data_IF_650730546528
#
_entry.id   IF_650730546528
#
_cell.length_a   1.000
_cell.length_b   1.000
_cell.length_c   1.000
_cell.angle_alpha   90.00
_cell.angle_beta   90.00
_cell.angle_gamma   90.00
#
_symmetry.space_group_name_H-M   'P 1'
#
loop_
_entity.id
_entity.type
_entity.pdbx_description
1 polymer ?
#
# COMPACT_ATOMS: atom_id res chain seq x y z
N UNK A 1 30.45 20.38 -0.33
CA UNK A 1 29.21 20.00 1.50
C UNK A 1 30.20 20.26 2.31
N UNK A 2 31.12 21.61 2.75
CA UNK A 2 31.72 21.80 3.59
C UNK A 2 30.73 21.40 4.98
N UNK A 3 31.74 21.49 6.31
CA UNK A 3 31.45 21.69 7.89
C UNK A 3 29.88 22.16 7.82
N UNK A 4 30.03 23.81 7.20
CA UNK A 4 28.92 24.68 7.48
C UNK A 4 27.79 24.47 7.07
N UNK A 5 28.12 23.77 5.81
CA UNK A 5 26.27 23.00 4.85
C UNK A 5 25.88 22.02 5.96
N UNK A 6 26.20 21.24 5.95
CA UNK A 6 25.91 20.10 7.56
C UNK A 6 25.02 20.39 8.76
N UNK A 7 26.46 21.99 8.96
CA UNK A 7 25.65 22.17 10.55
C UNK A 7 24.85 23.29 10.33
N UNK A 8 24.22 23.86 9.27
CA UNK A 8 22.97 24.88 9.01
C UNK A 8 21.53 23.85 8.25
N UNK A 9 21.99 22.55 7.55
CA UNK A 9 20.92 21.75 7.47
C UNK A 9 20.84 21.06 9.31
N UNK A 10 21.91 20.63 9.99
CA UNK A 10 21.42 20.56 11.57
C UNK A 10 20.59 20.89 12.37
N UNK A 11 20.52 22.54 12.39
CA UNK A 11 19.82 23.46 12.50
C UNK A 11 18.46 23.85 12.25
N UNK A 12 18.26 23.38 11.08
CA UNK A 12 16.77 22.98 10.54
C UNK A 12 16.10 21.71 10.79
N UNK A 13 16.95 20.89 11.56
CA UNK A 13 16.10 19.24 11.78
C UNK A 13 14.54 19.74 12.32
N UNK A 14 14.44 20.36 13.17
CA UNK A 14 13.03 20.39 13.63
C UNK A 14 11.82 20.69 12.65
N UNK A 15 12.85 21.40 11.90
CA UNK A 15 11.19 21.82 10.54
C UNK A 15 11.15 21.17 9.69
N UNK A 16 12.49 20.39 9.29
CA UNK A 16 12.03 19.46 8.57
C UNK A 16 11.52 18.14 8.95
N UNK A 17 11.54 17.62 10.30
CA UNK A 17 11.07 16.71 10.88
C UNK A 17 9.54 16.81 11.24
N UNK A 18 9.13 18.25 11.21
CA UNK A 18 7.65 18.30 11.08
C UNK A 18 7.09 18.47 9.21
N UNK A 19 7.94 18.78 8.53
CA UNK A 19 7.56 18.46 7.42
C UNK A 19 7.63 17.46 6.74
N UNK A 20 8.06 16.05 7.41
CA UNK A 20 8.21 15.16 6.71
C UNK A 20 6.89 14.40 7.68
N UNK A 21 6.83 14.83 8.80
CA UNK A 21 5.34 14.41 9.30
C UNK A 21 4.39 15.18 8.65
N UNK A 22 4.16 15.87 8.20
CA UNK A 22 3.08 16.64 7.42
C UNK A 22 2.77 15.38 6.30
N UNK A 23 4.09 15.48 5.56
CA UNK A 23 3.73 14.78 4.06
C UNK A 23 3.51 13.07 4.72
N UNK A 24 3.56 12.70 5.70
CA UNK A 24 3.48 10.92 6.60
C UNK A 24 1.98 11.29 6.49
N UNK A 25 1.35 12.28 6.92
CA UNK A 25 0.05 12.22 6.95
C UNK A 25 -0.71 12.28 5.57
N UNK A 26 -0.35 13.16 4.97
CA UNK A 26 -0.91 13.57 3.77
C UNK A 26 -0.75 11.52 2.84
N UNK A 27 0.24 11.07 2.71
CA UNK A 27 0.54 9.62 2.03
C UNK A 27 0.09 8.73 2.67
N UNK A 28 -0.36 8.94 4.27
CA UNK A 28 -0.63 7.75 4.58
C UNK A 28 -1.96 7.17 4.26
N UNK A 29 -2.83 7.91 4.12
CA UNK A 29 -4.83 7.03 3.71
C UNK A 29 -4.67 6.54 2.40
N UNK A 30 -3.48 6.37 1.49
CA UNK A 30 -3.30 6.53 -0.02
C UNK A 30 -3.28 4.50 0.06
N UNK A 31 -4.24 3.89 -0.59
CA UNK A 31 -3.62 2.44 -0.80
C UNK A 31 -2.89 2.29 -2.04
N UNK A 32 -1.49 2.02 -1.08
CA UNK A 32 -0.50 1.34 -2.43
C UNK A 32 0.02 -0.09 -2.46
N UNK A 33 0.53 -0.32 -3.47
CA UNK A 33 0.12 -1.63 -4.21
C UNK A 33 1.95 -1.64 -4.67
N UNK A 34 2.81 -3.11 -4.94
CA UNK A 34 3.71 -2.96 -5.97
C UNK A 34 3.13 -2.14 -7.81
N UNK A 35 2.14 -2.24 -7.77
CA UNK A 35 1.34 -1.04 -8.91
C UNK A 35 0.41 -0.13 -8.72
N UNK A 36 -0.02 0.73 -9.58
CA UNK A 36 -1.51 0.89 -9.53
C UNK A 36 -1.66 2.37 -9.01
N UNK A 37 -2.81 3.01 -9.12
CA UNK A 37 -2.79 4.41 -8.64
C UNK A 37 -2.33 5.32 -7.48
N UNK A 38 -2.59 4.49 -6.88
CA UNK A 38 -1.72 4.49 -5.23
C UNK A 38 -0.54 5.15 -5.33
N UNK A 39 0.25 4.38 -6.11
CA UNK A 39 1.50 4.93 -6.24
C UNK A 39 1.84 5.78 -6.96
N UNK A 40 1.05 6.38 -8.31
CA UNK A 40 1.23 7.15 -8.88
C UNK A 40 0.86 8.66 -8.58
N UNK A 41 -0.52 8.50 -6.82
CA UNK A 41 -0.45 9.35 -6.93
C UNK A 41 0.65 10.00 -5.67
N UNK A 42 1.01 8.74 -4.80
CA UNK A 42 2.09 9.06 -3.92
C UNK A 42 3.15 9.98 -4.53
N UNK A 43 3.59 9.52 -6.09
CA UNK A 43 4.83 10.35 -6.77
C UNK A 43 4.52 11.69 -7.12
N UNK A 44 2.89 12.11 -7.88
CA UNK A 44 2.57 13.18 -7.78
C UNK A 44 2.31 13.80 -6.64
N UNK A 45 2.30 13.76 -5.16
CA UNK A 45 2.20 14.51 -3.86
C UNK A 45 4.18 14.46 -3.94
N UNK A 46 4.73 13.67 -3.99
CA UNK A 46 6.01 14.08 -3.79
C UNK A 46 6.91 14.91 -4.98
N UNK A 47 6.54 15.11 -6.30
CA UNK A 47 6.66 16.11 -7.40
C UNK A 47 6.46 17.15 -6.64
N UNK A 48 5.50 17.61 -5.64
CA UNK A 48 5.62 18.71 -4.75
C UNK A 48 6.75 19.44 -3.75
N UNK A 49 7.38 18.56 -4.00
CA UNK A 49 8.48 18.45 -3.11
C UNK A 49 10.25 18.19 -3.49
N UNK A 50 10.69 17.69 -4.83
CA UNK A 50 11.31 17.14 -5.49
C UNK A 50 11.08 16.86 -7.16
N UNK A 51 11.87 16.61 -7.57
CA UNK A 51 11.41 17.08 -9.41
C UNK A 51 11.63 15.32 -9.77
N UNK A 52 10.55 14.47 -9.32
CA UNK A 52 11.29 12.77 -9.50
C UNK A 52 10.12 13.00 -10.85
N UNK A 53 11.09 12.24 -11.64
CA UNK A 53 10.60 11.82 -13.17
C UNK A 53 9.49 10.66 -12.91
N UNK A 54 8.32 10.39 -13.74
CA UNK A 54 8.25 9.34 -13.49
C UNK A 54 7.94 8.54 -15.05
N UNK A 55 8.13 6.73 -14.14
CA UNK A 55 8.74 6.52 -15.18
C UNK A 55 7.21 4.95 -15.12
N UNK A 56 6.51 4.71 -15.97
CA UNK A 56 5.82 3.22 -16.63
C UNK A 56 6.26 2.41 -17.23
N UNK A 57 6.38 0.78 -16.97
CA UNK A 57 6.80 -0.29 -17.20
C UNK A 57 5.46 -1.09 -17.69
N UNK A 58 5.61 -1.78 -18.84
CA UNK A 58 4.00 -2.44 -19.82
C UNK A 58 4.29 -3.62 -18.53
N UNK A 59 3.03 -4.28 -18.19
CA UNK A 59 2.78 -5.78 -17.57
C UNK A 59 3.24 -6.64 -18.40
N UNK A 60 3.80 -7.68 -18.16
CA UNK A 60 4.44 -8.59 -19.61
C UNK A 60 5.88 -8.84 -19.74
N UNK A 61 6.36 -6.85 -19.19
CA UNK A 61 7.86 -6.68 -19.82
C UNK A 61 8.96 -7.79 -18.99
N UNK A 62 9.88 -8.54 -19.53
CA UNK A 62 10.54 -8.97 -18.82
C UNK A 62 11.76 -8.38 -18.59
N UNK A 63 11.97 -8.59 -17.01
CA UNK A 63 13.45 -7.33 -16.25
C UNK A 63 13.96 -8.63 -15.92
N UNK A 64 15.05 -9.32 -16.29
CA UNK A 64 16.23 -10.40 -15.94
C UNK A 64 15.29 -11.77 -15.74
N UNK A 65 15.36 -11.99 -14.57
CA UNK A 65 14.18 -13.10 -14.47
C UNK A 65 12.96 -12.80 -13.80
N UNK A 66 12.53 -11.55 -13.71
CA UNK A 66 11.24 -11.53 -13.75
C UNK A 66 10.24 -10.89 -14.91
N UNK A 67 8.91 -10.83 -14.62
CA UNK A 67 7.87 -10.61 -15.59
C UNK A 67 7.23 -9.56 -14.47
N UNK A 68 7.26 -8.27 -15.00
CA UNK A 68 6.10 -7.12 -14.73
C UNK A 68 4.90 -7.43 -14.49
N UNK A 69 4.06 -7.22 -13.62
CA UNK A 69 3.03 -7.82 -13.28
C UNK A 69 1.63 -7.29 -13.68
N UNK A 70 0.94 -8.07 -13.78
CA UNK A 70 -0.94 -6.97 -13.80
C UNK A 70 -0.92 -6.08 -13.07
N UNK A 71 -1.50 -4.92 -13.85
CA UNK A 71 -1.58 -3.61 -12.86
C UNK A 71 -3.07 -3.99 -11.81
N UNK A 72 -3.06 -3.61 -10.53
CA UNK A 72 -3.97 -3.77 -9.64
C UNK A 72 -4.36 -2.57 -9.11
N UNK A 73 -5.82 -2.13 -8.83
CA UNK A 73 -6.30 -0.69 -8.59
C UNK A 73 -7.61 -1.43 -7.74
N UNK A 74 -8.19 -0.39 -6.52
CA UNK A 74 -9.57 -0.89 -5.69
C UNK A 74 -10.37 0.58 -5.40
N UNK A 75 -11.15 0.60 -5.54
CA UNK A 75 -12.37 1.22 -5.20
C UNK A 75 -12.74 1.32 -3.79
N UNK A 76 -13.08 -0.12 -3.67
CA UNK A 76 -14.01 0.01 -1.86
C UNK A 76 -14.13 -1.86 -1.66
N UNK A 77 -13.94 -2.12 -0.61
CA UNK A 77 -13.90 -3.67 0.15
C UNK A 77 -14.82 -3.52 1.40
N UNK A 78 -15.75 -4.31 1.46
CA UNK A 78 -16.65 -4.79 2.47
C UNK A 78 -16.75 -5.83 3.00
N UNK A 79 -17.36 -6.40 3.98
CA UNK A 79 -17.65 -7.81 4.39
C UNK A 79 -19.09 -6.66 5.61
N UNK A 80 -20.33 -7.65 5.10
CA UNK A 80 -21.49 -6.76 5.10
C UNK A 80 -22.35 -8.11 6.18
N UNK A 81 -23.05 -7.82 7.48
CA UNK A 81 -24.06 -8.92 7.59
C UNK A 81 -25.20 -8.59 7.02
N UNK A 82 -26.03 -9.65 7.00
CA UNK A 82 -27.47 -9.71 6.59
C UNK A 82 -28.35 -8.56 7.18
N UNK A 83 -27.75 -7.65 8.28
CA UNK A 83 -28.37 -6.78 9.38
C UNK A 83 -27.88 -5.56 8.67
N UNK A 84 -26.77 -5.95 7.80
CA UNK A 84 -26.73 -4.58 6.86
C UNK A 84 -25.36 -4.00 7.63
N UNK A 85 -24.98 -4.68 8.76
CA UNK A 85 -23.66 -3.92 9.20
C UNK A 85 -22.36 -4.47 8.85
N UNK A 86 -21.44 -3.85 8.25
CA UNK A 86 -19.98 -3.65 7.93
C UNK A 86 -19.41 -4.05 8.87
N UNK A 87 -18.58 -5.12 9.32
CA UNK A 87 -17.38 -5.74 10.03
C UNK A 87 -16.73 -5.45 9.52
N UNK A 88 -15.96 -5.48 8.08
CA UNK A 88 -15.19 -5.12 7.46
C UNK A 88 -15.47 -4.07 6.45
N UNK A 89 -14.50 -2.75 6.44
CA UNK A 89 -14.70 -1.57 5.46
C UNK A 89 -13.63 -0.97 5.07
N UNK A 90 -13.18 -1.33 4.05
CA UNK A 90 -11.61 -0.85 3.27
C UNK A 90 -11.87 0.85 4.00
N UNK A 91 -12.69 1.74 3.34
CA UNK A 91 -12.43 2.85 4.01
C UNK A 91 -12.24 3.61 4.98
N UNK A 92 -12.48 2.64 6.33
CA UNK A 92 -11.29 2.72 7.71
C UNK A 92 -10.44 2.33 7.71
N UNK A 93 -10.21 1.31 7.29
CA UNK A 93 -8.31 0.73 6.33
C UNK A 93 -8.61 0.31 5.40
N UNK A 94 -7.40 0.41 4.40
CA UNK A 94 -7.10 -0.45 3.59
C UNK A 94 -6.09 -1.70 3.62
N UNK A 95 -5.70 -1.63 5.05
CA UNK A 95 -4.91 -2.78 5.44
C UNK A 95 -5.87 -4.28 5.53
N UNK A 96 -6.95 -3.86 5.73
CA UNK A 96 -8.19 -4.76 5.75
C UNK A 96 -8.07 -5.81 4.20
N UNK A 97 -7.74 -5.63 3.36
CA UNK A 97 -8.29 -6.07 2.18
C UNK A 97 -5.87 -6.91 2.32
N UNK A 98 -6.27 -8.09 1.84
CA UNK A 98 -5.21 -9.20 1.22
C UNK A 98 -4.71 -8.61 -0.31
N UNK A 99 -3.71 -7.57 -0.29
CA UNK A 99 -3.26 -6.38 -1.31
C UNK A 99 -3.05 -7.53 -2.56
N UNK A 100 -3.63 -7.18 -3.71
CA UNK A 100 -3.83 -7.83 -5.02
C UNK A 100 -5.26 -8.79 -4.82
N UNK A 101 -5.43 -8.43 -3.95
CA UNK A 101 -7.28 -9.16 -4.15
C UNK A 101 -7.89 -9.39 -5.63
N UNK A 102 -8.47 -10.26 -6.43
CA UNK A 102 -8.99 -9.92 -7.46
C UNK A 102 -10.45 -9.84 -6.79
N UNK A 103 -11.28 -9.33 -7.53
CA UNK A 103 -12.53 -8.66 -7.61
C UNK A 103 -13.71 -9.70 -7.37
N UNK A 104 -14.33 -9.41 -6.06
CA UNK A 104 -15.56 -10.68 -5.86
C UNK A 104 -16.73 -9.74 -5.18
N UNK A 105 -17.93 -10.46 -5.68
CA UNK A 105 -19.17 -9.78 -5.00
C UNK A 105 -20.26 -11.62 -5.09
N UNK A 106 -19.83 -11.54 -3.59
CA UNK A 106 -20.70 -12.75 -3.62
C UNK A 106 -21.43 -12.87 -2.07
N UNK A 107 -22.34 -13.81 -1.75
CA UNK A 107 -22.78 -13.78 -0.35
C UNK A 107 -22.01 -15.13 0.24
N UNK A 108 -21.76 -15.48 0.85
CA UNK A 108 -21.15 -16.53 1.92
C UNK A 108 -21.47 -17.12 3.30
N UNK A 109 -21.34 -18.28 3.89
CA UNK A 109 -21.40 -18.69 4.67
C UNK A 109 -20.28 -18.44 5.65
N UNK A 110 -20.75 -18.30 6.96
CA UNK A 110 -19.21 -17.77 7.87
C UNK A 110 -18.10 -19.28 7.83
N UNK A 111 -18.91 -20.12 7.86
CA UNK A 111 -17.85 -21.42 6.97
C UNK A 111 -16.77 -21.48 5.59
N UNK A 112 -17.18 -20.60 4.99
CA UNK A 112 -16.69 -20.41 3.40
C UNK A 112 -15.67 -18.54 3.86
N UNK A 113 -16.59 -17.94 4.16
CA UNK A 113 -15.82 -16.64 4.69
C UNK A 113 -14.65 -16.61 5.45
N UNK A 114 -14.39 -17.79 6.12
CA UNK A 114 -13.13 -17.43 7.33
C UNK A 114 -12.03 -18.45 6.69
N UNK A 115 -12.14 -19.18 5.50
CA UNK A 115 -11.12 -19.51 4.73
C UNK A 115 -10.44 -18.33 4.00
N UNK A 116 -11.23 -16.94 3.56
CA UNK A 116 -10.69 -15.80 3.54
C UNK A 116 -10.19 -14.95 3.88
N UNK A 117 -10.12 -15.27 5.33
CA UNK A 117 -9.80 -14.66 6.68
C UNK A 117 -8.63 -14.54 6.94
N UNK A 118 -7.84 -13.51 7.78
CA UNK A 118 -6.27 -13.66 8.19
C UNK A 118 -6.45 -12.69 9.45
N UNK A 119 -5.80 -13.52 10.33
CA UNK A 119 -5.94 -12.31 11.48
C UNK A 119 -4.15 -12.94 12.28
N UNK A 120 -4.33 -12.16 13.17
CA UNK A 120 -3.07 -12.99 14.15
C UNK A 120 -3.56 -12.83 15.62
N UNK A 121 -3.27 -14.41 15.93
CA UNK A 121 -3.75 -14.23 17.56
C UNK A 121 -3.01 -14.41 18.23
N UNK A 122 -1.55 -14.10 18.00
CA UNK A 122 -0.35 -13.70 19.09
C UNK A 122 -0.49 -11.77 18.95
N UNK A 123 -1.22 -11.12 18.22
CA UNK A 123 -1.33 -9.59 18.38
C UNK A 123 -2.71 -9.46 18.19
N UNK A 124 -4.16 -9.91 18.94
CA UNK A 124 -4.99 -9.57 18.71
C UNK A 124 -5.96 -8.62 18.57
N UNK A 125 -5.52 -7.43 18.67
CA UNK A 125 -5.70 -6.13 17.97
C UNK A 125 -5.29 -5.63 16.87
N UNK A 126 -4.44 -6.41 16.47
CA UNK A 126 -3.69 -5.73 15.10
C UNK A 126 -4.44 -6.44 13.71
N UNK A 127 -4.90 -5.76 12.65
CA UNK A 127 -4.66 -6.02 11.41
C UNK A 127 -3.62 -6.33 10.60
N UNK A 128 -3.86 -7.37 10.28
CA UNK A 128 -2.34 -8.09 9.40
C UNK A 128 -2.37 -7.38 8.09
N UNK A 129 -1.50 -6.73 7.51
CA UNK A 129 -0.71 -6.34 6.49
C UNK A 129 -0.41 -8.04 5.53
N UNK A 130 -1.46 -8.05 4.42
CA UNK A 130 -1.10 -9.44 3.70
C UNK A 130 -1.26 -9.05 2.71
N UNK A 131 -0.02 -10.02 1.32
CA UNK A 131 -0.21 -9.94 0.11
C UNK A 131 -0.58 -10.88 -0.76
N UNK A 132 -0.98 -11.11 -1.85
CA UNK A 132 -0.91 -11.72 -2.90
C UNK A 132 -0.78 -11.58 -4.36
N UNK A 133 0.53 -10.87 -4.45
CA UNK A 133 0.88 -10.35 -5.97
C UNK A 133 1.28 -11.55 -7.11
N UNK A 134 2.35 -12.68 -6.70
CA UNK A 134 1.74 -13.74 -7.33
C UNK A 134 1.05 -14.68 -7.66
N UNK A 135 -0.27 -15.08 -6.91
CA UNK A 135 -0.97 -15.91 -6.68
C UNK A 135 -2.57 -15.19 -6.57
N UNK A 136 -2.92 -15.21 -7.99
CA UNK A 136 -4.26 -14.58 -8.18
C UNK A 136 -5.41 -15.17 -7.02
N UNK A 137 -5.40 -14.48 -6.02
CA UNK A 137 -6.32 -15.09 -4.40
C UNK A 137 -7.00 -13.60 -4.50
N UNK A 138 -7.89 -13.93 -3.10
CA UNK A 138 -8.70 -12.61 -2.46
C UNK A 138 -9.05 -13.09 -0.93
N UNK A 139 -8.89 -11.79 -0.17
CA UNK A 139 -9.28 -12.25 1.06
C UNK A 139 -9.34 -10.68 2.05
N UNK A 140 -9.59 -10.78 3.28
CA UNK A 140 -9.92 -9.80 3.99
C UNK A 140 -8.42 -9.57 5.61
N UNK A 141 -8.58 -8.86 5.89
CA UNK A 141 -7.67 -8.86 7.10
C UNK A 141 -8.69 -8.38 8.06
N UNK A 142 -8.09 -8.97 9.40
CA UNK A 142 -8.91 -8.52 10.53
C UNK A 142 -8.28 -8.98 11.68
N UNK A 143 -8.85 -7.85 12.88
CA UNK A 143 -8.60 -8.21 14.14
C UNK A 143 -9.00 -9.31 14.56
N UNK A 144 -7.84 -10.07 15.21
CA UNK A 144 -8.34 -11.55 16.00
C UNK A 144 -9.68 -11.66 16.86
N UNK A 145 -9.75 -10.53 17.56
CA UNK A 145 -10.63 -9.99 18.33
C UNK A 145 -11.96 -10.18 17.81
N UNK A 146 -12.02 -9.38 16.88
CA UNK A 146 -13.07 -9.27 15.37
C UNK A 146 -13.74 -10.62 15.06
N UNK A 147 -12.63 -11.20 14.86
CA UNK A 147 -12.91 -12.98 14.32
C UNK A 147 -13.32 -13.38 15.09
N UNK A 148 -12.99 -13.38 16.53
CA UNK A 148 -14.07 -14.14 17.21
C UNK A 148 -15.33 -13.96 17.38
N UNK A 149 -15.35 -12.75 17.09
CA UNK A 149 -17.05 -12.47 17.38
C UNK A 149 -17.63 -12.45 16.36
N UNK A 150 -17.59 -13.46 15.59
CA UNK A 150 -18.22 -13.22 13.93
C UNK A 150 -19.67 -14.33 14.05
N UNK A 151 -20.85 -14.77 13.76
CA UNK A 151 -21.68 -15.04 14.30
C UNK A 151 -21.58 -15.83 12.65
N UNK A 152 -22.79 -17.63 12.92
CA UNK A 152 -22.93 -18.14 11.82
C UNK A 152 -24.06 -17.32 11.47
N UNK A 153 -23.92 -17.52 10.07
CA UNK A 153 -24.70 -16.44 9.35
C UNK A 153 -24.33 -16.15 7.28
N UNK A 154 -25.17 -15.65 6.70
CA UNK A 154 -24.44 -15.06 5.78
C UNK A 154 -24.42 -13.60 5.57
N UNK A 155 -22.72 -13.60 4.96
CA UNK A 155 -22.08 -12.59 4.64
C UNK A 155 -22.23 -11.45 3.15
N UNK A 156 -22.51 -10.55 2.61
CA UNK A 156 -22.10 -9.89 1.63
C UNK A 156 -21.05 -9.62 1.59
N UNK A 157 -20.22 -10.28 0.43
CA UNK A 157 -18.42 -9.51 0.25
C UNK A 157 -18.33 -8.96 -1.01
N UNK A 158 -17.93 -7.83 -1.12
CA UNK A 158 -17.55 -7.11 -2.02
C UNK A 158 -16.20 -6.69 -1.91
N UNK A 159 -15.01 -7.05 -3.10
CA UNK A 159 -14.13 -6.60 -3.47
C UNK A 159 -13.88 -5.88 -4.48
N UNK A 160 -14.08 -4.31 -4.81
CA UNK A 160 -14.48 -3.81 -6.33
C UNK A 160 -12.85 -3.11 -6.42
N UNK A 161 -12.50 -4.42 -7.12
CA UNK A 161 -11.13 -4.29 -7.81
C UNK A 161 -10.95 -4.59 -9.14
N UNK A 162 -9.70 -4.27 -9.81
CA UNK A 162 -9.26 -4.49 -10.96
C UNK A 162 -7.57 -4.95 -10.70
N UNK A 163 -7.31 -6.17 -11.66
CA UNK A 163 -5.90 -6.87 -11.83
C UNK A 163 -6.25 -6.80 -13.58
N UNK A 164 -5.32 -6.22 -14.60
CA UNK A 164 -5.61 -6.29 -15.82
C UNK A 164 -4.40 -5.68 -15.68
N UNK A 165 -4.22 -6.05 -17.34
CA UNK A 165 -2.59 -5.43 -18.10
C UNK A 165 -2.61 -4.32 -17.91
N UNK A 166 -1.49 -3.17 -17.51
CA UNK A 166 -1.39 -2.26 -17.33
C UNK A 166 0.14 -1.25 -17.12
N UNK A 167 0.47 -0.76 -15.87
CA UNK A 167 2.04 -0.39 -16.05
C UNK A 167 2.57 -0.86 -13.98
N UNK A 168 3.70 -1.00 -14.59
CA UNK A 168 4.47 -0.53 -13.10
C UNK A 168 5.11 0.76 -12.71
N UNK A 169 4.74 1.53 -11.75
CA UNK A 169 5.25 2.64 -11.48
C UNK A 169 6.43 2.89 -11.00
N UNK A 170 7.32 3.69 -10.87
CA UNK A 170 8.58 3.76 -10.32
C UNK A 170 8.77 5.20 -10.33
N UNK A 171 9.50 6.39 -9.73
CA UNK A 171 10.16 7.12 -9.81
C UNK A 171 11.31 7.84 -9.42
N UNK A 172 12.00 8.50 -10.24
CA UNK A 172 13.34 9.09 -10.31
C UNK A 172 13.90 10.21 -10.36
N UNK A 173 14.76 10.35 -9.11
CA UNK A 173 15.41 11.97 -9.06
C UNK A 173 16.98 11.82 -9.54
N UNK A 174 17.17 12.71 -10.47
CA UNK A 174 18.89 12.33 -10.91
C UNK A 174 19.59 13.39 -10.29
N UNK A 175 20.07 14.01 -9.89
CA UNK A 175 20.87 15.22 -9.58
C UNK A 175 22.68 14.89 -10.23
N UNK A 176 23.07 15.61 -11.63
CA UNK A 176 24.24 15.02 -11.61
C UNK A 176 25.32 16.23 -11.00
N UNK A 177 26.33 15.37 -10.25
CA UNK A 177 27.53 16.02 -9.95
C UNK A 177 28.47 15.78 -10.80
N UNK A 178 29.54 17.26 -10.35
CA UNK A 178 31.03 17.07 -11.08
C UNK A 178 31.61 15.94 -11.61
N UNK A 179 31.41 14.40 -10.80
CA UNK A 179 32.10 13.33 -11.21
C UNK A 179 30.75 12.27 -11.94
N UNK A 180 31.07 11.50 -11.60
CA UNK A 180 30.56 10.27 -12.78
C UNK A 180 29.92 9.40 -12.03
N UNK A 181 30.88 9.38 -10.62
CA UNK A 181 30.47 8.61 -9.42
C UNK A 181 29.47 8.68 -8.91
N UNK A 182 28.81 7.71 -8.30
CA UNK A 182 27.27 7.53 -7.97
C UNK A 182 26.91 6.75 -6.60
N UNK A 183 25.74 7.97 -5.90
CA UNK A 183 25.60 7.20 -4.75
C UNK A 183 23.91 7.05 -4.82
N UNK A 184 23.82 6.08 -4.80
CA UNK A 184 22.44 5.95 -4.88
C UNK A 184 21.35 5.38 -3.15
N UNK A 185 20.48 6.58 -3.39
CA UNK A 185 19.55 6.36 -2.19
C UNK A 185 18.27 5.34 -2.81
N UNK A 186 17.65 4.54 -2.68
CA UNK A 186 16.46 3.77 -2.43
C UNK A 186 15.67 3.77 -1.35
N UNK A 187 14.26 3.76 -1.66
CA UNK A 187 13.00 3.84 -0.73
C UNK A 187 12.14 3.28 -1.61
N UNK A 188 11.52 2.12 -0.95
CA UNK A 188 10.04 1.25 -1.98
C UNK A 188 8.81 2.14 -1.43
N UNK A 189 7.69 2.10 -2.15
CA UNK A 189 6.34 2.93 -2.86
C UNK A 189 5.24 1.91 -2.62
N UNK A 190 5.54 0.69 -2.21
CA UNK A 190 4.44 -0.44 -2.45
C UNK A 190 3.40 -0.43 -0.97
N UNK A 191 3.97 -0.30 -0.02
CA UNK A 191 3.76 -0.42 1.06
C UNK A 191 2.00 0.73 1.66
N UNK A 192 0.94 0.00 2.03
CA UNK A 192 -0.07 0.75 1.86
C UNK A 192 -0.13 2.02 3.18
N UNK A 193 -1.17 2.03 3.91
CA UNK A 193 -1.67 2.54 5.53
C UNK A 193 -0.45 2.23 6.46
N UNK A 194 0.89 2.26 6.30
CA UNK A 194 1.75 2.08 7.37
C UNK A 194 2.91 2.87 7.29
N UNK A 195 3.48 3.33 8.56
CA UNK A 195 3.78 4.08 9.20
C UNK A 195 5.60 4.05 8.79
N UNK A 196 6.38 3.04 9.93
CA UNK A 196 7.89 3.05 9.47
C UNK A 196 8.17 1.65 8.73
N UNK A 197 7.11 1.24 8.30
CA UNK A 197 7.58 0.67 7.02
C UNK A 197 6.53 0.59 5.71
N UNK A 198 6.32 1.82 4.95
CA UNK A 198 7.83 2.31 4.87
C UNK A 198 7.58 3.72 4.08
N UNK A 199 6.59 4.56 4.90
CA UNK A 199 6.67 5.70 4.87
C UNK A 199 7.46 6.64 5.13
N UNK A 200 7.95 5.96 6.53
CA UNK A 200 9.55 6.87 6.97
C UNK A 200 10.72 7.01 6.35
N UNK A 201 10.80 5.98 5.23
CA UNK A 201 11.81 5.82 4.03
C UNK A 201 11.41 6.78 2.78
N UNK A 202 9.87 7.02 2.54
CA UNK A 202 9.81 7.88 1.46
C UNK A 202 9.69 9.35 1.61
N UNK A 203 9.45 9.75 2.91
CA UNK A 203 9.42 11.20 3.77
C UNK A 203 11.07 11.87 4.31
#
# INVERSE_FOLDING_TARGET
MDDNDLNAIKSDFPAISSEMYKLLKELYPICRSITGNGVRKTLEIIQNYILIEHHEVPSGTKVFDWIIPKEWNIEDAYIKTDKGQKIVDFQKSNLHVLNYSTPIKSKLSLSELKQHLYTLPDQPEAIPYKTSYYNENWGFCLSHNQFLTLEDGEYEIVIDSSLKDGNLTYGEFFLQGKKNEEILLTCYTCHPSLCNDNLSGIV
#
